data_IF_714455002932
#
_entry.id   IF_714455002932
#
_cell.length_a   1.000
_cell.length_b   1.000
_cell.length_c   1.000
_cell.angle_alpha   90.00
_cell.angle_beta   90.00
_cell.angle_gamma   90.00
#
_symmetry.space_group_name_H-M   'P 1'
#
loop_
_entity.id
_entity.type
_entity.pdbx_description
1 polymer ?
#
# COMPACT_ATOMS: atom_id res chain seq x y z
N UNK A 1 -3.20 11.92 -25.88
CA UNK A 1 -3.23 10.72 -25.38
C UNK A 1 -5.01 10.48 -25.09
N UNK A 2 -5.31 9.46 -25.60
CA UNK A 2 -6.80 9.32 -25.09
C UNK A 2 -7.42 8.42 -24.12
N UNK A 3 -8.61 7.98 -24.01
CA UNK A 3 -8.85 7.42 -22.41
C UNK A 3 -8.29 5.90 -21.81
N UNK A 4 -8.54 5.67 -23.23
CA UNK A 4 -8.17 3.89 -23.64
C UNK A 4 -6.26 3.76 -23.21
N UNK A 5 -5.74 4.85 -23.77
CA UNK A 5 -4.40 4.82 -24.05
C UNK A 5 -3.89 4.74 -22.72
N UNK A 6 -4.54 5.72 -22.24
CA UNK A 6 -4.32 5.81 -20.83
C UNK A 6 -4.84 5.24 -20.02
N UNK A 7 -5.39 3.84 -19.78
CA UNK A 7 -5.82 3.22 -18.96
C UNK A 7 -5.03 2.14 -18.90
N UNK A 8 -4.19 1.52 -20.51
CA UNK A 8 -3.67 0.51 -21.37
C UNK A 8 -2.17 0.99 -20.68
N UNK A 9 -1.72 1.80 -20.76
CA UNK A 9 -0.44 2.49 -20.29
C UNK A 9 -0.60 2.21 -18.89
N UNK A 10 -1.25 2.80 -17.93
CA UNK A 10 -1.43 2.99 -16.80
C UNK A 10 -1.87 2.51 -15.62
N UNK A 11 -2.46 1.29 -15.79
CA UNK A 11 -3.66 0.66 -15.28
C UNK A 11 -2.71 -0.34 -13.95
N UNK A 12 -1.85 -1.00 -15.07
CA UNK A 12 -0.87 -1.75 -13.53
C UNK A 12 0.37 -0.74 -12.45
N UNK A 13 0.55 -0.20 -13.40
CA UNK A 13 1.10 0.63 -11.83
C UNK A 13 0.50 1.62 -10.70
N UNK A 14 -1.30 1.93 -11.30
CA UNK A 14 -1.64 1.87 -10.48
C UNK A 14 -2.76 1.24 -9.53
N UNK A 15 -3.09 -0.26 -9.80
CA UNK A 15 -3.54 -1.19 -9.55
C UNK A 15 -2.62 -1.63 -8.24
N UNK A 16 -1.12 -1.88 -8.79
CA UNK A 16 0.35 -2.09 -7.80
C UNK A 16 -0.14 -1.28 -6.83
N UNK A 17 -0.32 0.13 -6.75
CA UNK A 17 -0.52 1.30 -5.76
C UNK A 17 -1.39 0.50 -4.61
N UNK A 18 -2.36 0.49 -5.22
CA UNK A 18 -3.63 0.45 -4.38
C UNK A 18 -3.95 -1.04 -3.98
N UNK A 19 -3.52 -2.19 -4.99
CA UNK A 19 -3.48 -3.62 -3.92
C UNK A 19 -2.49 -3.77 -3.31
N UNK A 20 -0.81 -3.21 -2.76
CA UNK A 20 -0.15 -2.73 -2.01
C UNK A 20 -0.59 -2.15 -0.61
N UNK A 21 -1.68 -1.04 -0.94
CA UNK A 21 -1.82 -0.25 0.25
C UNK A 21 -3.41 -0.75 0.90
N UNK A 22 -4.05 -1.30 -0.06
CA UNK A 22 -5.54 -2.11 0.42
C UNK A 22 -5.23 -3.11 0.87
N UNK A 23 -4.17 -4.29 0.36
CA UNK A 23 -3.93 -5.50 0.81
C UNK A 23 -5.14 -6.37 0.65
N UNK A 24 -6.28 -6.26 -0.31
CA UNK A 24 -7.32 -6.92 -0.49
C UNK A 24 -7.37 -6.29 -2.04
N UNK A 25 -7.98 -7.30 -2.91
CA UNK A 25 -8.29 -7.53 -4.43
C UNK A 25 -8.84 -6.29 -4.64
N UNK A 26 -10.33 -6.68 -3.85
CA UNK A 26 -11.94 -5.95 -4.49
C UNK A 26 -11.47 -4.51 -4.16
N UNK A 27 -11.13 -4.13 -2.86
CA UNK A 27 -10.41 -2.70 -2.58
C UNK A 27 -9.53 -2.83 -3.48
N UNK A 28 -8.35 -2.45 -4.47
CA UNK A 28 -7.42 -2.22 -4.96
C UNK A 28 -7.98 -2.10 -6.29
N UNK A 29 -9.14 -3.03 -6.84
CA UNK A 29 -9.94 -2.59 -7.69
C UNK A 29 -10.94 -1.68 -8.33
N UNK A 30 -11.53 -1.20 -6.95
CA UNK A 30 -12.87 -0.76 -6.51
C UNK A 30 -11.91 0.80 -6.85
N UNK A 31 -10.72 1.01 -6.06
CA UNK A 31 -9.88 2.30 -6.13
C UNK A 31 -9.39 2.42 -7.21
N UNK A 32 -9.14 1.70 -8.35
CA UNK A 32 -8.21 1.70 -9.36
C UNK A 32 -9.46 2.56 -10.26
N UNK A 33 -10.30 1.83 -10.41
CA UNK A 33 -12.01 1.82 -11.47
C UNK A 33 -11.78 3.75 -10.87
N UNK A 34 -12.10 3.98 -9.61
CA UNK A 34 -12.40 5.48 -9.13
C UNK A 34 -11.28 6.44 -9.57
N UNK A 35 -10.22 5.63 -9.86
CA UNK A 35 -9.17 7.15 -10.36
C UNK A 35 -9.02 6.94 -11.23
N UNK A 36 -9.12 6.34 -12.46
CA UNK A 36 -9.33 6.10 -13.80
C UNK A 36 -10.83 7.03 -14.01
N UNK A 37 -11.78 6.86 -13.82
CA UNK A 37 -13.31 7.39 -13.28
C UNK A 37 -12.56 9.29 -13.38
N UNK A 38 -11.89 9.34 -12.37
CA UNK A 38 -11.50 10.54 -12.11
C UNK A 38 -10.82 11.56 -12.90
N UNK A 39 -9.84 10.85 -13.47
CA UNK A 39 -8.83 11.02 -14.86
C UNK A 39 -9.27 11.23 -16.18
N UNK A 40 -10.69 10.36 -16.45
CA UNK A 40 -11.40 10.52 -17.22
C UNK A 40 -11.57 11.96 -17.31
N UNK A 41 -12.76 12.06 -16.09
CA UNK A 41 -13.53 13.23 -16.08
C UNK A 41 -12.62 14.47 -16.37
N UNK A 42 -11.41 14.63 -15.96
CA UNK A 42 -10.73 15.76 -15.98
C UNK A 42 -9.65 16.23 -17.53
N UNK A 43 -9.86 17.34 -17.14
CA UNK A 43 -9.24 17.74 -18.71
C UNK A 43 -7.74 17.94 -18.35
N UNK A 44 -6.68 16.46 -18.91
CA UNK A 44 -5.62 16.51 -18.65
C UNK A 44 -4.57 17.44 -19.90
N UNK A 45 -5.15 18.70 -20.25
CA UNK A 45 -4.32 19.19 -21.37
C UNK A 45 -2.76 20.15 -21.14
N UNK A 46 -3.17 19.96 -19.70
CA UNK A 46 -1.69 20.79 -19.13
C UNK A 46 -1.26 19.85 -18.09
N UNK A 47 -1.09 18.55 -18.12
CA UNK A 47 -0.70 17.89 -17.21
C UNK A 47 0.44 16.90 -18.01
N UNK A 48 1.57 17.42 -17.39
CA UNK A 48 2.88 17.29 -18.82
C UNK A 48 3.28 15.51 -17.42
N UNK A 49 3.60 15.28 -16.10
CA UNK A 49 3.96 14.11 -15.71
C UNK A 49 2.37 13.04 -15.13
N UNK A 50 1.87 12.29 -16.38
CA UNK A 50 0.44 11.77 -16.51
C UNK A 50 0.86 11.09 -15.50
N UNK A 51 1.70 10.16 -15.17
CA UNK A 51 2.04 8.76 -14.24
C UNK A 51 1.92 9.52 -12.52
N UNK A 52 2.92 11.10 -12.40
CA UNK A 52 3.16 10.98 -11.34
C UNK A 52 1.50 11.76 -10.54
N UNK A 53 0.85 12.38 -12.06
CA UNK A 53 -0.13 12.80 -11.47
C UNK A 53 -1.69 11.55 -11.34
N UNK A 54 -1.55 10.51 -11.84
CA UNK A 54 -2.33 9.52 -11.54
C UNK A 54 -2.06 8.72 -10.22
N UNK A 55 -0.74 8.56 -10.01
CA UNK A 55 -0.16 8.10 -8.66
C UNK A 55 -0.66 8.69 -7.65
N UNK A 56 -0.31 10.16 -7.56
CA UNK A 56 -1.27 10.89 -6.82
C UNK A 56 -2.66 10.78 -6.09
N UNK A 57 -3.41 10.83 -7.11
CA UNK A 57 -4.90 10.70 -7.43
C UNK A 57 -4.77 8.96 -6.35
N UNK A 58 -4.04 7.88 -7.06
CA UNK A 58 -4.33 6.73 -6.43
C UNK A 58 -3.81 6.72 -4.66
N UNK A 59 -2.64 7.80 -4.21
CA UNK A 59 -2.09 7.89 -3.15
C UNK A 59 -3.41 8.73 -2.29
N UNK A 60 -4.29 9.68 -2.84
CA UNK A 60 -4.96 10.22 -1.84
C UNK A 60 -6.38 9.42 -1.75
N UNK A 61 -6.27 8.70 -2.84
CA UNK A 61 -7.65 7.75 -2.55
C UNK A 61 -7.47 6.82 -1.48
N UNK A 62 -6.21 5.68 -1.37
CA UNK A 62 -5.79 5.25 -0.63
C UNK A 62 -5.85 5.92 0.76
N UNK A 63 -5.13 6.66 1.22
CA UNK A 63 -5.18 7.42 2.33
C UNK A 63 -6.59 7.67 2.59
N UNK A 64 -7.55 8.33 2.03
CA UNK A 64 -8.81 8.68 2.34
C UNK A 64 -9.83 7.52 2.50
N UNK A 65 -9.25 5.81 1.92
CA UNK A 65 -10.25 5.00 2.56
C UNK A 65 -9.86 4.41 4.19
N UNK A 66 -7.87 4.64 3.74
CA UNK A 66 -7.64 4.00 5.19
C UNK A 66 -7.75 4.86 6.50
N UNK A 67 -7.61 6.26 5.89
CA UNK A 67 -8.13 7.42 7.62
C UNK A 67 -10.02 6.94 7.77
N UNK A 68 -10.81 6.38 6.78
CA UNK A 68 -12.01 6.27 7.09
C UNK A 68 -12.11 4.79 7.63
N UNK A 69 -10.98 3.80 7.14
CA UNK A 69 -11.04 2.61 8.47
C UNK A 69 -10.61 2.85 9.60
N UNK A 70 -9.38 3.75 9.59
CA UNK A 70 -8.57 4.46 10.93
C UNK A 70 -9.99 4.53 11.86
N UNK A 71 -10.80 5.70 11.46
CA UNK A 71 -11.92 6.76 12.25
C UNK A 71 -12.99 5.37 12.45
N UNK A 72 -13.19 4.79 11.49
CA UNK A 72 -14.60 4.01 11.33
C UNK A 72 -14.62 2.52 12.68
N UNK A 73 -13.43 2.00 12.62
CA UNK A 73 -13.10 0.73 13.66
C UNK A 73 -12.96 1.94 15.04
N UNK A 74 -12.32 3.17 14.95
CA UNK A 74 -12.42 3.53 16.49
C UNK A 74 -13.78 3.60 17.30
N UNK A 75 -14.92 4.20 15.77
CA UNK A 75 -16.23 3.89 16.02
C UNK A 75 -17.10 3.18 16.69
N UNK A 76 -16.46 1.77 15.84
CA UNK A 76 -16.85 0.75 15.78
C UNK A 76 -16.25 -0.30 17.13
N UNK A 77 -15.27 0.13 17.31
CA UNK A 77 -14.12 -0.57 18.84
C UNK A 77 -14.71 0.21 19.50
N UNK A 78 -15.06 1.71 19.93
CA UNK A 78 -15.90 2.15 21.00
C UNK A 78 -16.98 1.38 21.23
N UNK A 79 -18.05 1.14 20.52
CA UNK A 79 -19.10 0.26 20.38
C UNK A 79 -19.00 -1.20 20.69
N UNK A 80 -18.37 -1.45 20.09
CA UNK A 80 -17.60 -3.43 19.98
C UNK A 80 -17.24 -3.54 21.42
N UNK A 81 -16.46 -2.66 22.43
CA UNK A 81 -16.14 -2.31 23.81
C UNK A 81 -17.45 -2.49 24.65
N UNK A 82 -18.50 -2.36 24.38
CA UNK A 82 -19.54 -2.12 25.32
C UNK A 82 -20.89 -3.16 24.75
N UNK A 83 -19.95 -4.50 23.76
CA UNK A 83 -20.80 -5.75 23.31
C UNK A 83 -19.79 -6.57 22.72
N UNK A 84 -18.94 -7.26 24.03
CA UNK A 84 -18.46 -8.15 23.36
C UNK A 84 -19.14 -9.34 21.73
N UNK A 85 -18.55 -9.18 20.63
CA UNK A 85 -18.14 -10.60 19.97
C UNK A 85 -16.88 -10.87 20.10
N UNK A 86 -16.60 -11.82 19.38
CA UNK A 86 -15.25 -12.54 18.41
C UNK A 86 -14.26 -12.46 17.73
N UNK A 87 -13.27 -11.60 17.04
CA UNK A 87 -13.04 -11.69 16.03
C UNK A 87 -12.68 -12.35 15.10
N UNK A 88 -12.96 -12.33 13.51
CA UNK A 88 -12.96 -13.16 12.49
C UNK A 88 -11.39 -12.74 11.65
N UNK A 89 -10.79 -14.06 11.33
CA UNK A 89 -9.64 -14.36 10.82
C UNK A 89 -8.89 -13.95 9.47
N UNK A 90 -8.01 -13.67 8.97
CA UNK A 90 -7.53 -13.27 7.87
C UNK A 90 -7.57 -14.22 6.60
N UNK A 91 -8.41 -13.90 5.42
CA UNK A 91 -8.18 -14.91 4.32
C UNK A 91 -7.03 -15.49 3.65
N UNK A 92 -7.03 -16.99 3.31
CA UNK A 92 -6.46 -17.93 3.04
C UNK A 92 -6.13 -17.72 1.36
N UNK A 93 -5.30 -17.41 0.55
CA UNK A 93 -5.35 -18.17 -0.76
C UNK A 93 -3.78 -18.86 -1.41
N UNK A 94 -4.32 -20.29 -1.66
CA UNK A 94 -3.56 -21.08 -2.82
C UNK A 94 -2.26 -21.22 -2.89
N UNK A 95 -1.58 -22.82 -2.61
CA UNK A 95 -0.43 -23.12 -2.03
C UNK A 95 0.39 -23.14 -3.50
N UNK A 96 1.89 -23.35 -3.17
CA UNK A 96 3.29 -23.65 -3.83
C UNK A 96 3.88 -23.39 -4.64
N UNK A 97 4.23 -21.98 -5.39
CA UNK A 97 5.36 -20.90 -5.30
C UNK A 97 5.78 -19.87 -4.62
N UNK A 98 5.24 -20.40 -3.10
CA UNK A 98 4.47 -19.26 -2.13
C UNK A 98 5.76 -18.39 -1.18
N UNK A 99 6.57 -19.38 -0.69
CA UNK A 99 7.01 -18.75 0.47
C UNK A 99 7.66 -17.89 0.50
N UNK A 100 8.70 -17.22 -0.49
CA UNK A 100 9.01 -15.88 -0.32
C UNK A 100 8.12 -14.58 -0.75
N UNK A 101 7.55 -15.24 -1.27
CA UNK A 101 6.51 -14.28 -1.79
C UNK A 101 5.49 -13.67 -0.83
N UNK A 102 4.72 -14.46 0.05
CA UNK A 102 4.09 -14.59 0.89
C UNK A 102 4.61 -13.96 2.40
N UNK A 103 6.24 -13.93 2.59
CA UNK A 103 6.62 -13.46 3.29
C UNK A 103 7.20 -12.12 3.23
N UNK A 104 7.50 -11.62 2.00
CA UNK A 104 7.29 -9.78 1.72
C UNK A 104 6.45 -9.25 1.67
N UNK A 105 4.98 -10.15 1.31
CA UNK A 105 3.68 -9.49 1.39
C UNK A 105 3.20 -9.33 3.20
N UNK A 106 3.54 -10.07 3.90
CA UNK A 106 3.23 -10.24 5.20
C UNK A 106 4.30 -9.27 5.90
N UNK A 107 5.23 -9.21 5.64
CA UNK A 107 6.43 -8.26 6.08
C UNK A 107 6.06 -6.56 6.07
N UNK A 108 5.44 -6.47 4.01
CA UNK A 108 4.67 -5.38 3.63
C UNK A 108 3.62 -4.84 4.44
N UNK A 109 2.59 -5.96 4.96
CA UNK A 109 1.23 -5.85 5.34
C UNK A 109 1.78 -5.16 6.98
N UNK A 110 2.59 -5.45 7.66
CA UNK A 110 2.62 -5.00 8.71
C UNK A 110 3.23 -2.92 8.80
N UNK A 111 3.80 -2.51 8.13
CA UNK A 111 4.32 -1.60 7.71
C UNK A 111 3.26 -0.42 8.10
N UNK A 112 3.09 0.38 8.92
CA UNK A 112 2.61 1.36 9.02
C UNK A 112 2.38 2.24 7.55
N UNK A 113 0.91 2.46 7.40
CA UNK A 113 0.22 2.93 6.32
C UNK A 113 1.05 4.06 5.18
N UNK A 114 1.68 5.02 6.11
CA UNK A 114 2.74 6.41 5.64
C UNK A 114 4.31 5.96 5.26
N UNK A 115 4.42 4.55 5.74
CA UNK A 115 5.89 3.85 5.15
C UNK A 115 5.71 3.30 3.98
N UNK A 116 4.46 2.71 4.80
CA UNK A 116 3.92 2.05 3.50
C UNK A 116 3.95 2.56 1.47
N UNK A 117 3.39 3.28 2.21
CA UNK A 117 2.98 4.54 0.74
C UNK A 117 4.47 4.12 -0.05
N UNK A 118 5.10 5.14 0.90
CA UNK A 118 6.68 5.62 0.57
C UNK A 118 7.26 4.41 -0.16
N UNK A 119 7.59 3.34 0.35
CA UNK A 119 7.97 2.31 -0.30
C UNK A 119 7.38 1.84 -1.50
N UNK A 120 6.01 1.69 -1.74
CA UNK A 120 5.18 1.35 -3.03
C UNK A 120 5.63 2.04 -4.18
N UNK A 121 5.46 3.70 -3.94
CA UNK A 121 5.90 4.69 -4.63
C UNK A 121 7.64 4.02 -5.19
N UNK A 122 8.37 3.95 -4.00
CA UNK A 122 10.26 3.92 -4.65
C UNK A 122 10.46 2.56 -5.39
N UNK A 123 9.70 1.23 -4.44
CA UNK A 123 10.50 0.16 -4.81
C UNK A 123 9.28 -0.87 -6.22
N UNK A 124 7.91 -0.59 -5.82
CA UNK A 124 7.20 -0.74 -7.29
C UNK A 124 6.63 0.28 -7.98
N UNK A 125 6.61 1.20 -8.04
CA UNK A 125 6.59 2.26 -8.92
C UNK A 125 7.71 2.98 -9.35
N UNK A 126 8.95 2.72 -8.83
CA UNK A 126 10.06 2.90 -9.28
C UNK A 126 10.47 4.94 -9.01
N UNK A 127 9.64 5.12 -8.02
CA UNK A 127 9.80 6.65 -8.21
C UNK A 127 11.30 6.88 -7.16
N UNK A 128 11.68 8.16 -7.91
CA UNK A 128 12.94 8.81 -7.37
C UNK A 128 12.29 9.42 -6.01
N UNK A 129 13.19 9.96 -5.01
CA UNK A 129 12.51 10.75 -3.56
C UNK A 129 11.79 12.09 -3.88
N UNK A 130 12.19 12.75 -5.17
CA UNK A 130 11.86 14.03 -5.38
C UNK A 130 10.32 13.80 -5.83
N UNK A 131 10.23 12.98 -6.89
CA UNK A 131 8.91 12.33 -7.62
C UNK A 131 8.16 11.96 -6.34
N UNK A 132 8.47 11.25 -5.79
CA UNK A 132 7.55 10.75 -4.19
C UNK A 132 6.97 11.87 -3.63
N UNK A 133 8.10 12.82 -3.20
CA UNK A 133 7.73 13.87 -2.68
C UNK A 133 6.75 14.94 -3.07
N UNK A 134 7.03 14.85 -4.28
CA UNK A 134 5.75 15.78 -5.07
C UNK A 134 4.37 15.16 -5.26
N UNK A 135 4.34 13.84 -4.88
CA UNK A 135 3.33 12.70 -5.74
C UNK A 135 2.02 12.77 -4.23
N UNK A 136 2.93 12.40 -3.03
CA UNK A 136 2.41 12.28 -1.88
C UNK A 136 1.96 14.23 -0.96
N UNK A 137 2.93 14.64 -1.51
CA UNK A 137 3.32 16.55 -1.28
C UNK A 137 3.61 16.22 0.31
N UNK A 138 4.93 16.14 0.48
CA UNK A 138 5.44 15.84 1.82
C UNK A 138 7.26 16.23 1.31
N UNK A 139 7.84 16.92 2.41
CA UNK A 139 9.28 16.72 2.06
C UNK A 139 10.16 16.12 1.46
N UNK A 140 11.15 16.25 1.21
CA UNK A 140 11.80 15.02 0.52
C UNK A 140 12.60 14.01 1.86
N UNK A 141 13.18 15.12 2.71
CA UNK A 141 13.12 14.72 4.42
C UNK A 141 12.21 13.77 4.92
N UNK A 142 10.97 13.82 4.69
CA UNK A 142 9.78 13.07 5.20
C UNK A 142 9.91 11.65 4.38
N UNK A 143 9.87 11.96 3.06
CA UNK A 143 9.89 10.97 2.09
C UNK A 143 11.56 10.02 2.69
N UNK A 144 12.57 10.38 2.71
CA UNK A 144 14.03 9.72 3.23
C UNK A 144 13.65 9.25 4.70
N UNK A 145 13.57 9.64 5.71
CA UNK A 145 13.06 8.94 7.07
C UNK A 145 12.31 7.85 6.83
N UNK A 146 11.16 8.09 5.96
CA UNK A 146 9.70 6.61 5.92
C UNK A 146 10.56 5.57 5.34
N UNK A 147 11.55 5.90 4.23
CA UNK A 147 12.29 4.28 3.37
C UNK A 147 13.15 4.36 4.73
N UNK A 148 13.86 5.18 5.14
CA UNK A 148 14.95 4.65 6.69
C UNK A 148 14.16 3.60 7.48
N UNK A 149 13.00 4.09 7.93
CA UNK A 149 12.18 3.71 8.86
C UNK A 149 11.44 2.29 8.44
N UNK A 150 10.80 2.30 7.51
CA UNK A 150 10.61 0.83 6.70
C UNK A 150 11.89 0.37 6.62
N UNK A 151 12.85 0.10 6.31
CA UNK A 151 13.74 -0.53 5.57
C UNK A 151 14.45 -1.07 7.19
N UNK A 152 14.33 -0.44 8.37
CA UNK A 152 15.24 -1.09 9.93
C UNK A 152 13.63 -1.60 10.09
N UNK A 153 12.42 -1.24 10.15
CA UNK A 153 11.23 -2.41 10.47
C UNK A 153 11.45 -3.62 9.71
N UNK A 154 11.71 -3.74 8.55
CA UNK A 154 11.68 -5.25 7.65
C UNK A 154 12.87 -6.32 7.97
N UNK A 155 13.94 -5.04 8.16
CA UNK A 155 15.24 -5.26 8.89
C UNK A 155 15.07 -6.31 10.00
N UNK A 156 14.71 -5.53 11.16
CA UNK A 156 13.96 -6.16 12.49
C UNK A 156 13.48 -7.75 12.58
N UNK A 157 12.38 -7.51 11.17
CA UNK A 157 10.90 -8.31 11.51
C UNK A 157 11.68 -9.72 10.95
N UNK A 158 12.75 -9.01 9.63
CA UNK A 158 13.47 -11.02 8.93
C UNK A 158 14.32 -11.23 10.16
N UNK A 159 14.81 -10.84 11.08
CA UNK A 159 16.33 -11.03 12.31
C UNK A 159 15.24 -11.88 13.10
N UNK A 160 14.23 -11.51 13.04
CA UNK A 160 13.01 -11.77 14.06
C UNK A 160 12.80 -13.54 13.84
N UNK A 161 12.46 -13.40 12.25
CA UNK A 161 11.91 -14.44 11.24
C UNK A 161 13.19 -15.30 11.46
N UNK A 162 14.31 -15.38 11.67
CA UNK A 162 15.37 -16.17 11.39
C UNK A 162 15.93 -16.78 13.02
N UNK A 163 15.50 -15.91 13.60
CA UNK A 163 15.99 -16.39 15.37
C UNK A 163 15.24 -17.38 15.56
N UNK A 164 13.48 -17.23 15.12
CA UNK A 164 12.21 -18.19 15.47
C UNK A 164 12.69 -19.26 14.84
N UNK A 165 13.02 -19.54 13.76
CA UNK A 165 13.67 -20.75 13.08
C UNK A 165 14.51 -21.19 13.60
N UNK A 166 15.83 -21.01 14.11
CA UNK A 166 16.90 -21.34 14.29
C UNK A 166 16.49 -21.75 16.03
N UNK A 167 15.72 -21.31 16.65
CA UNK A 167 15.45 -21.66 17.96
C UNK A 167 14.82 -23.10 17.79
N UNK A 168 13.44 -23.27 17.28
CA UNK A 168 12.95 -24.27 17.06
C UNK A 168 13.97 -25.62 16.26
N UNK A 169 14.67 -25.14 15.73
CA UNK A 169 15.48 -26.42 15.26
C UNK A 169 16.30 -27.09 16.61
N UNK A 170 16.62 -26.25 17.47
CA UNK A 170 17.44 -26.40 18.92
C UNK A 170 16.36 -27.23 20.43
N UNK A 171 15.07 -27.80 19.57
CA UNK A 171 14.05 -28.57 20.39
C UNK A 171 13.98 -29.74 20.00
N UNK A 172 14.93 -29.98 19.08
CA UNK A 172 14.27 -31.27 18.61
C UNK A 172 15.90 -32.57 18.48
#
# INVERSE_FOLDING_TARGET
>A
MNDRELFETYKEQVYRLCYFMMQNRSDAEDICQEVFVKAILTDRSEIREIKAWLLRIASNECNSVLRRRKNGWTKELSAYLRSRPRLSNPVEESYDQRETKVEFYKLYSMLPNKVRMVFTLRYVNELTVPEISNVINVPEGTVKSRLNRGLKLLQNKAASQVKEMVGNESTL
#
